data_IF_882798985426
#
_entry.id   IF_882798985426
#
_cell.length_a   1.000
_cell.length_b   1.000
_cell.length_c   1.000
_cell.angle_alpha   90.00
_cell.angle_beta   90.00
_cell.angle_gamma   90.00
#
_symmetry.space_group_name_H-M   'P 1'
#
loop_
_entity.id
_entity.type
_entity.pdbx_description
1 polymer ?
#
# COMPACT_ATOMS: atom_id res chain seq x y z
N UNK A 1 17.00 -3.33 1.35
CA UNK A 1 16.92 -2.08 1.07
C UNK A 1 18.62 -1.48 1.07
N UNK A 2 18.30 -0.42 0.02
CA UNK A 2 19.50 0.48 0.03
C UNK A 2 20.22 1.52 1.48
N UNK A 3 21.21 1.56 1.49
CA UNK A 3 22.44 2.12 2.81
C UNK A 3 21.29 3.63 3.22
N UNK A 4 21.00 4.25 2.49
CA UNK A 4 19.91 5.45 2.14
C UNK A 4 18.40 5.14 2.90
N UNK A 5 18.02 3.78 2.85
CA UNK A 5 16.47 3.57 2.93
C UNK A 5 15.70 3.97 2.03
N UNK A 6 15.92 4.91 0.94
CA UNK A 6 15.38 5.03 0.00
C UNK A 6 14.51 3.64 -0.80
N UNK A 7 13.13 3.54 -1.12
CA UNK A 7 12.76 2.55 -1.57
C UNK A 7 12.44 2.84 -3.08
N UNK A 8 12.26 1.54 -3.72
CA UNK A 8 12.80 1.69 -5.50
C UNK A 8 11.92 0.60 -5.88
N UNK A 9 11.50 0.75 -7.43
CA UNK A 9 10.72 -0.55 -7.83
C UNK A 9 12.00 -1.77 -8.26
N UNK A 10 11.67 -2.73 -8.42
CA UNK A 10 12.69 -3.70 -8.34
C UNK A 10 12.37 -4.99 -8.96
N UNK A 11 12.66 -5.08 -10.16
CA UNK A 11 12.07 -6.64 -11.04
C UNK A 11 12.83 -7.96 -10.04
N UNK A 12 12.21 -8.26 -9.36
CA UNK A 12 12.80 -9.72 -8.19
C UNK A 12 12.46 -11.07 -9.51
N UNK A 13 13.57 -11.64 -9.80
CA UNK A 13 13.42 -12.90 -10.27
C UNK A 13 13.93 -14.47 -9.54
N UNK A 14 14.08 -14.27 -8.46
CA UNK A 14 14.49 -15.41 -7.19
C UNK A 14 13.87 -14.34 -5.66
N UNK A 15 14.11 -16.07 -4.90
CA UNK A 15 13.26 -15.99 -3.52
C UNK A 15 14.27 -15.06 -2.78
N UNK A 16 15.50 -14.66 -3.10
CA UNK A 16 16.20 -13.92 -1.93
C UNK A 16 16.15 -12.81 -2.62
N UNK A 17 16.04 -12.07 -4.02
CA UNK A 17 15.85 -11.14 -4.07
C UNK A 17 14.12 -10.26 -3.60
N UNK A 18 12.97 -11.17 -3.91
CA UNK A 18 11.80 -11.35 -2.94
C UNK A 18 12.10 -10.49 -1.57
N UNK A 19 12.53 -11.66 -0.91
CA UNK A 19 13.06 -11.31 0.86
C UNK A 19 14.01 -9.96 0.88
N UNK A 20 14.73 -9.55 -0.17
CA UNK A 20 15.62 -8.16 -0.12
C UNK A 20 14.49 -6.95 0.34
N UNK A 21 13.09 -7.13 -0.33
CA UNK A 21 11.74 -6.26 -0.16
C UNK A 21 11.07 -6.28 0.88
N UNK A 22 11.46 -7.60 1.83
CA UNK A 22 10.89 -7.28 2.84
C UNK A 22 11.13 -6.27 3.66
N UNK A 23 10.23 -5.61 4.90
CA UNK A 23 9.74 -4.85 5.58
C UNK A 23 8.95 -3.44 5.29
N UNK A 24 8.72 -2.48 5.98
CA UNK A 24 8.08 -1.42 5.32
C UNK A 24 8.76 0.07 4.87
N UNK A 25 9.10 0.43 4.19
CA UNK A 25 8.85 1.79 3.82
C UNK A 25 7.82 2.93 3.62
N UNK A 26 7.74 3.71 4.59
CA UNK A 26 6.43 4.70 4.15
C UNK A 26 6.60 5.85 3.57
N UNK A 27 7.91 5.89 3.01
CA UNK A 27 7.82 6.96 1.41
C UNK A 27 7.52 6.32 0.27
N UNK A 28 6.57 7.40 -0.24
CA UNK A 28 6.23 6.98 -1.98
C UNK A 28 7.16 6.38 -2.24
N UNK A 29 6.55 4.70 -3.31
CA UNK A 29 7.79 4.05 -4.08
C UNK A 29 6.57 3.97 -5.14
N UNK A 30 7.70 4.27 -6.56
CA UNK A 30 6.99 4.45 -7.97
C UNK A 30 7.26 2.78 -7.98
N UNK A 31 6.69 1.80 -7.96
CA UNK A 31 6.32 0.21 -8.58
C UNK A 31 6.44 0.22 -10.05
N UNK A 32 5.33 0.87 -10.25
CA UNK A 32 5.03 1.04 -11.61
C UNK A 32 6.19 1.89 -12.57
N UNK A 33 6.82 2.14 -12.45
CA UNK A 33 7.91 2.62 -12.90
C UNK A 33 8.54 1.19 -13.52
N UNK A 34 9.41 0.50 -12.65
CA UNK A 34 9.86 -0.72 -12.97
C UNK A 34 9.42 -1.65 -13.65
N UNK A 35 8.02 -1.71 -13.54
CA UNK A 35 7.45 -2.36 -14.89
C UNK A 35 7.16 -1.56 -15.94
N UNK A 36 7.40 -0.32 -16.13
CA UNK A 36 7.28 0.05 -17.37
C UNK A 36 8.56 -0.03 -17.89
N UNK A 37 9.98 -0.20 -16.81
CA UNK A 37 10.72 -0.13 -17.86
C UNK A 37 11.73 -2.04 -18.48
N UNK A 38 10.38 -3.03 -18.23
CA UNK A 38 10.09 -4.08 -18.49
C UNK A 38 10.20 -3.71 -20.09
N UNK A 39 11.45 -4.78 -20.98
CA UNK A 39 10.64 -4.95 -22.55
C UNK A 39 9.36 -5.04 -22.89
N UNK A 40 8.95 -4.64 -24.21
CA UNK A 40 8.13 -4.86 -24.53
C UNK A 40 7.51 -6.42 -25.10
N UNK A 41 9.07 -7.39 -25.37
CA UNK A 41 8.76 -8.51 -25.64
C UNK A 41 8.91 -9.65 -24.55
N UNK A 42 8.72 -9.02 -23.48
CA UNK A 42 8.75 -9.77 -22.64
C UNK A 42 7.27 -10.70 -22.20
N UNK A 43 7.35 -12.18 -22.15
CA UNK A 43 6.01 -12.79 -22.09
C UNK A 43 6.54 -13.60 -20.84
N UNK A 44 7.14 -12.75 -19.84
CA UNK A 44 6.82 -13.72 -18.49
C UNK A 44 5.88 -13.55 -17.88
N UNK A 45 4.93 -14.48 -16.77
CA UNK A 45 4.25 -14.24 -15.88
C UNK A 45 4.39 -13.50 -14.60
N UNK A 46 4.02 -12.07 -14.51
CA UNK A 46 4.47 -10.87 -13.44
C UNK A 46 3.28 -10.98 -12.58
N UNK A 47 4.20 -11.36 -11.15
CA UNK A 47 3.17 -10.63 -9.81
C UNK A 47 3.93 -9.00 -9.54
N UNK A 48 2.98 -8.47 -8.79
CA UNK A 48 3.34 -7.08 -8.56
C UNK A 48 2.96 -6.96 -7.07
N UNK A 49 3.86 -6.42 -6.13
CA UNK A 49 3.18 -5.55 -4.93
C UNK A 49 3.20 -4.55 -5.10
N UNK A 50 1.89 -3.96 -4.60
CA UNK A 50 1.87 -2.60 -4.78
C UNK A 50 0.38 -1.70 -3.54
N UNK A 51 0.80 -0.54 -3.54
CA UNK A 51 -0.16 -0.12 -2.70
C UNK A 51 -1.48 0.55 -3.62
N UNK A 52 -2.58 0.75 -3.01
CA UNK A 52 -3.54 1.11 -3.75
C UNK A 52 -3.73 1.37 -4.41
N UNK A 53 -3.12 3.01 -4.58
CA UNK A 53 -3.10 3.61 -5.67
C UNK A 53 -2.46 3.21 -7.66
N UNK A 54 -1.69 2.40 -6.75
CA UNK A 54 -0.86 1.57 -8.19
C UNK A 54 -1.89 0.09 -7.97
N UNK A 55 -2.18 -0.71 -7.43
CA UNK A 55 -2.92 -1.24 -7.07
C UNK A 55 -4.43 -0.97 -8.88
N UNK A 56 -5.14 0.28 -8.41
CA UNK A 56 -5.83 1.09 -9.25
C UNK A 56 -5.70 1.44 -11.05
N UNK A 57 -4.51 1.70 -10.60
CA UNK A 57 -3.40 1.85 -11.95
C UNK A 57 -3.03 0.85 -12.58
N UNK A 58 -3.14 -0.34 -12.16
CA UNK A 58 -3.00 -1.62 -12.50
C UNK A 58 -4.26 -2.29 -13.52
N UNK A 59 -5.41 -2.06 -12.79
CA UNK A 59 -6.74 -2.29 -12.80
C UNK A 59 -7.50 -1.61 -14.21
N UNK A 60 -7.01 -0.34 -14.35
CA UNK A 60 -7.01 0.76 -15.05
C UNK A 60 -6.44 0.08 -16.44
N UNK A 61 -4.97 0.03 -16.89
CA UNK A 61 -4.27 -0.71 -17.12
C UNK A 61 -4.70 -1.98 -18.17
N UNK A 62 -4.77 -2.84 -16.87
CA UNK A 62 -5.77 -4.18 -17.57
C UNK A 62 -7.06 -3.94 -18.58
N UNK A 63 -7.81 -2.70 -17.95
CA UNK A 63 -9.20 -2.19 -18.74
C UNK A 63 -8.78 -1.61 -20.22
N UNK A 64 -7.65 -0.79 -20.27
CA UNK A 64 -7.60 0.07 -21.21
C UNK A 64 -5.72 -0.18 -21.31
N UNK A 65 -5.20 -0.88 -21.94
CA UNK A 65 -3.84 -1.49 -21.84
C UNK A 65 -3.22 -0.43 -23.02
N UNK A 66 -2.34 0.26 -22.54
CA UNK A 66 -1.05 1.49 -22.53
C UNK A 66 -0.48 0.62 -23.88
N UNK A 67 -0.66 1.33 -25.10
CA UNK A 67 0.44 0.72 -25.88
C UNK A 67 1.85 0.97 -26.04
N UNK A 68 2.47 0.36 -26.69
CA UNK A 68 4.05 0.39 -26.44
C UNK A 68 4.78 -0.30 -25.09
N UNK A 69 4.18 -0.85 -24.42
CA UNK A 69 4.44 -1.70 -23.18
C UNK A 69 4.40 -2.73 -23.11
N UNK A 70 5.17 -3.70 -21.96
CA UNK A 70 4.84 -4.64 -21.92
C UNK A 70 3.44 -5.12 -21.40
N UNK A 71 2.96 -5.96 -22.22
CA UNK A 71 1.02 -6.80 -21.68
C UNK A 71 0.77 -6.95 -20.51
N UNK A 72 0.38 -5.59 -19.89
CA UNK A 72 -0.37 -5.75 -18.75
C UNK A 72 -1.23 -7.35 -18.58
N UNK A 73 -1.50 -7.87 -19.49
CA UNK A 73 -2.07 -9.47 -19.33
C UNK A 73 -1.06 -10.41 -18.33
N UNK A 74 0.23 -10.18 -18.56
CA UNK A 74 1.58 -10.91 -18.47
C UNK A 74 1.27 -10.99 -16.52
N UNK A 75 0.25 -9.57 -16.33
CA UNK A 75 0.34 -9.47 -14.75
C UNK A 75 -0.72 -10.54 -14.30
N UNK A 76 -0.31 -11.83 -13.87
CA UNK A 76 -1.31 -12.66 -13.68
C UNK A 76 -1.39 -12.93 -12.00
N UNK A 77 -0.56 -11.76 -11.25
CA UNK A 77 -1.41 -11.53 -10.16
C UNK A 77 -0.47 -10.42 -9.37
N UNK A 78 -1.78 -9.62 -8.76
CA UNK A 78 -1.47 -8.23 -7.42
C UNK A 78 -1.42 -8.90 -6.02
N UNK A 79 -0.85 -8.23 -5.34
CA UNK A 79 -0.82 -8.04 -3.93
C UNK A 79 -0.58 -6.84 -3.49
N UNK A 80 -1.91 -6.41 -2.96
CA UNK A 80 -2.15 -5.28 -2.39
C UNK A 80 -1.99 -4.85 -1.18
N UNK A 81 -1.06 -3.88 -1.00
CA UNK A 81 -1.06 -4.26 0.85
C UNK A 81 -1.75 -2.56 1.22
N UNK A 82 -2.33 -3.15 2.51
CA UNK A 82 -3.13 -1.76 3.26
C UNK A 82 -2.30 -0.68 3.29
N UNK A 83 -3.34 0.24 2.86
CA UNK A 83 -2.76 2.33 3.45
C UNK A 83 -3.15 3.05 3.28
N UNK A 84 -2.56 3.98 4.17
CA UNK A 84 -3.61 5.18 4.83
C UNK A 84 -3.24 6.02 3.80
N UNK A 85 -1.89 6.76 4.23
CA UNK A 85 -0.96 7.36 3.48
C UNK A 85 0.50 7.00 2.83
N UNK A 86 1.39 7.76 1.58
CA UNK A 86 2.75 7.73 1.63
C UNK A 86 3.19 8.62 2.21
N UNK A 87 4.48 9.14 2.22
CA UNK A 87 5.78 10.31 2.38
C UNK A 87 6.18 10.60 1.56
N UNK A 88 6.79 12.09 1.38
CA UNK A 88 7.27 12.61 0.38
C UNK A 88 8.63 11.80 0.44
N UNK A 89 9.19 11.61 -0.91
CA UNK A 89 10.21 11.36 -0.93
C UNK A 89 11.47 12.32 -0.99
N UNK A 90 11.57 13.46 -0.93
CA UNK A 90 12.75 14.61 -0.82
C UNK A 90 12.57 14.62 0.85
N UNK A 91 11.35 15.28 0.70
CA UNK A 91 11.60 16.24 2.72
C UNK A 91 10.95 15.31 3.41
N UNK A 92 11.21 13.65 3.57
CA UNK A 92 10.89 12.90 4.42
C UNK A 92 12.73 12.21 4.91
N UNK A 93 12.52 12.03 3.44
CA UNK A 93 13.88 11.35 3.50
C UNK A 93 15.28 12.29 4.13
N UNK A 94 14.91 13.51 3.69
CA UNK A 94 15.79 14.90 4.53
C UNK A 94 15.70 14.59 5.89
N UNK A 95 14.57 15.06 6.28
CA UNK A 95 14.12 14.66 7.66
C UNK A 95 15.04 12.92 8.35
N UNK A 96 14.89 12.27 7.84
CA UNK A 96 15.58 10.61 8.19
C UNK A 96 17.32 11.36 8.42
N UNK A 97 17.32 11.54 6.76
CA UNK A 97 18.84 11.73 7.44
C UNK A 97 19.74 12.86 8.19
N UNK A 98 18.86 13.97 8.99
CA UNK A 98 19.00 14.47 9.51
C UNK A 98 18.63 13.91 10.99
N UNK A 99 17.89 13.29 11.09
CA UNK A 99 17.79 12.68 12.59
C UNK A 99 17.98 10.82 12.96
N UNK A 100 18.56 10.34 11.76
CA UNK A 100 19.42 8.92 12.30
C UNK A 100 20.58 8.73 11.28
N UNK A 101 21.09 7.74 11.51
CA UNK A 101 21.87 6.91 11.19
C UNK A 101 21.13 5.80 10.31
N UNK A 102 21.18 6.30 9.04
CA UNK A 102 20.14 5.42 8.27
C UNK A 102 20.65 3.89 7.71
N UNK A 103 22.11 3.83 7.36
CA UNK A 103 23.02 2.66 6.79
C UNK A 103 22.50 1.60 8.31
N UNK A 104 22.77 2.06 9.74
CA UNK A 104 22.40 1.65 10.71
C UNK A 104 20.92 1.18 11.06
N UNK A 105 19.80 1.58 10.54
CA UNK A 105 18.29 1.51 10.92
C UNK A 105 17.74 0.37 10.21
N UNK A 106 17.48 -0.69 10.73
CA UNK A 106 17.12 -2.25 10.76
C UNK A 106 15.68 -2.25 10.15
N UNK A 107 15.04 -1.37 10.71
CA UNK A 107 13.32 -1.51 10.44
C UNK A 107 12.85 -0.55 10.89
N UNK A 108 11.84 0.27 10.12
CA UNK A 108 11.16 1.16 10.56
C UNK A 108 9.63 0.74 10.98
N UNK A 109 8.83 1.76 11.43
CA UNK A 109 7.37 1.23 12.52
C UNK A 109 6.76 1.94 12.78
N UNK A 110 5.14 2.29 12.54
CA UNK A 110 4.37 3.19 13.01
C UNK A 110 3.35 2.08 13.43
N UNK A 111 3.50 1.92 14.72
CA UNK A 111 2.26 1.53 15.70
C UNK A 111 0.80 1.65 15.38
N UNK A 112 -0.35 0.73 15.63
CA UNK A 112 -1.66 1.37 15.34
C UNK A 112 -1.92 2.29 16.16
N UNK A 113 -2.74 3.06 16.73
CA UNK A 113 -3.26 4.29 17.68
C UNK A 113 -3.68 2.79 18.86
N UNK A 114 -3.26 3.72 19.96
CA UNK A 114 -3.00 4.92 20.34
C UNK A 114 -1.79 5.33 20.27
N UNK A 115 -0.35 4.83 20.03
CA UNK A 115 0.88 5.13 19.76
C UNK A 115 1.48 5.93 19.18
N UNK A 116 0.71 6.84 18.28
CA UNK A 116 0.63 8.41 17.89
C UNK A 116 2.89 8.43 17.63
N UNK A 117 3.32 7.51 17.44
CA UNK A 117 4.75 7.50 17.16
C UNK A 117 5.19 6.90 15.44
N UNK A 118 6.46 7.25 15.08
CA UNK A 118 6.50 6.60 14.46
C UNK A 118 8.26 6.25 15.11
N UNK A 119 8.41 4.62 14.70
CA UNK A 119 9.60 3.85 15.93
C UNK A 119 11.04 3.53 14.10
N UNK A 120 12.00 3.99 14.86
CA UNK A 120 13.07 3.64 14.03
C UNK A 120 14.09 2.74 14.86
N UNK A 121 14.23 1.51 14.16
CA UNK A 121 15.01 0.46 15.18
C UNK A 121 16.37 0.70 14.67
N UNK A 122 17.49 0.69 15.56
CA UNK A 122 18.72 0.26 15.33
C UNK A 122 19.28 -0.18 16.05
N UNK A 123 20.92 -0.73 16.33
CA UNK A 123 21.15 -1.71 17.09
C UNK A 123 21.59 -0.87 18.41
N UNK A 124 21.73 -0.01 18.60
CA UNK A 124 21.46 0.57 19.74
C UNK A 124 20.47 1.11 20.95
N UNK A 125 18.88 0.71 19.55
CA UNK A 125 17.88 0.75 20.45
C UNK A 125 16.62 1.15 19.42
N UNK A 126 15.84 1.77 20.27
CA UNK A 126 14.51 2.31 19.27
C UNK A 126 14.64 4.32 19.23
N UNK A 127 14.73 4.46 18.60
CA UNK A 127 14.50 6.37 18.47
C UNK A 127 12.62 5.83 17.73
N UNK A 128 12.52 7.01 18.40
CA UNK A 128 10.83 7.45 18.07
C UNK A 128 10.51 8.95 17.76
N UNK A 129 9.37 9.25 17.02
CA UNK A 129 9.57 10.37 17.07
C UNK A 129 7.70 10.48 17.11
N UNK A 130 7.10 12.10 17.22
CA UNK A 130 5.72 12.11 17.35
C UNK A 130 5.11 11.76 15.56
N UNK A 131 4.10 11.28 15.61
CA UNK A 131 3.72 10.86 14.39
C UNK A 131 2.62 12.31 13.82
N UNK A 132 2.75 12.97 14.38
CA UNK A 132 2.46 14.68 13.99
C UNK A 132 3.37 15.39 13.26
N UNK A 133 5.14 15.04 13.66
CA UNK A 133 6.13 16.19 12.94
C UNK A 133 6.51 14.89 11.86
N UNK A 134 5.25 13.58 11.78
CA UNK A 134 5.61 12.78 10.41
C UNK A 134 4.59 13.35 9.39
N UNK A 135 3.43 13.41 9.63
CA UNK A 135 2.44 14.00 9.29
C UNK A 135 2.66 15.02 8.13
N UNK A 136 3.12 15.92 8.43
CA UNK A 136 3.31 17.25 7.31
C UNK A 136 3.93 16.82 6.22
N UNK A 137 4.76 15.71 6.11
CA UNK A 137 5.80 14.96 5.15
C UNK A 137 4.63 14.06 4.35
N UNK A 138 2.99 14.02 4.38
CA UNK A 138 2.65 13.32 3.82
C UNK A 138 1.94 13.93 2.46
N UNK A 139 2.06 12.89 1.40
CA UNK A 139 1.97 13.27 0.06
C UNK A 139 0.55 14.27 -0.29
N UNK A 140 0.34 15.06 -0.66
CA UNK A 140 -1.37 15.75 -1.15
C UNK A 140 -1.64 14.91 -1.59
N UNK A 141 -1.91 14.02 -2.65
CA UNK A 141 -2.16 13.04 -3.35
C UNK A 141 -3.20 12.27 -2.33
N UNK A 142 -2.29 11.88 -1.25
CA UNK A 142 -3.14 10.98 -0.60
C UNK A 142 -4.18 11.42 0.07
N UNK A 143 -4.60 13.10 -0.02
CA UNK A 143 -5.87 13.29 0.42
C UNK A 143 -7.04 12.97 -0.13
N UNK A 144 -7.18 12.83 -1.51
CA UNK A 144 -7.99 12.02 -1.98
C UNK A 144 -8.12 10.97 -2.60
N UNK A 145 -7.25 10.00 -2.07
CA UNK A 145 -7.45 8.77 -1.90
C UNK A 145 -8.45 8.13 -1.05
N UNK A 146 -9.07 6.81 -1.92
CA UNK A 146 -10.51 6.45 -1.44
C UNK A 146 -10.00 5.12 -0.91
N UNK A 147 -9.11 4.57 -1.19
CA UNK A 147 -8.40 3.08 -0.76
C UNK A 147 -7.95 2.74 0.24
N UNK A 148 -7.82 2.29 1.25
CA UNK A 148 -7.50 1.94 2.12
C UNK A 148 -6.36 0.52 2.29
N UNK A 149 -7.57 -0.33 1.50
CA UNK A 149 -7.31 -2.11 1.69
C UNK A 149 -6.53 -2.49 0.16
N UNK A 150 -6.86 -1.62 -1.12
CA UNK A 150 -6.26 -2.40 -2.49
C UNK A 150 -7.55 -2.94 -2.88
N UNK A 151 -8.17 -2.30 -3.01
CA UNK A 151 -9.66 -3.08 -3.07
C UNK A 151 -10.00 -3.78 -4.64
N UNK A 152 -8.93 -3.72 -5.55
CA UNK A 152 -8.90 -4.16 -7.22
C UNK A 152 -7.67 -4.95 -7.15
N UNK A 153 -6.70 -5.86 -5.80
CA UNK A 153 -6.11 -6.71 -5.72
C UNK A 153 -7.11 -7.79 -6.04
N UNK A 154 -6.10 -8.86 -6.33
CA UNK A 154 -5.92 -10.07 -6.30
C UNK A 154 -6.10 -11.09 -4.59
N UNK A 155 -5.13 -10.42 -4.01
CA UNK A 155 -4.81 -10.83 -2.13
C UNK A 155 -4.63 -9.19 -1.88
N UNK A 156 -5.08 -9.01 -0.64
CA UNK A 156 -4.83 -7.54 0.05
C UNK A 156 -4.19 -7.86 1.24
N UNK A 157 -3.12 -7.83 1.76
CA UNK A 157 -2.62 -7.22 3.24
C UNK A 157 -2.21 -6.13 3.97
N UNK A 158 -2.13 -6.36 4.97
CA UNK A 158 -1.76 -5.23 6.16
C UNK A 158 -1.81 -5.92 7.96
N UNK A 159 -1.20 -5.16 8.90
CA UNK A 159 -1.21 -5.73 9.72
C UNK A 159 -2.21 -6.10 10.76
N UNK A 160 -2.23 -7.23 11.39
CA UNK A 160 -3.35 -6.99 12.24
C UNK A 160 -3.36 -6.04 13.25
N UNK A 161 -4.63 -5.20 13.60
CA UNK A 161 -4.50 -4.04 14.77
C UNK A 161 -4.15 -5.17 16.55
N UNK A 162 -3.16 -4.53 17.29
CA UNK A 162 -3.06 -5.46 18.57
C UNK A 162 -2.61 -6.85 18.27
N UNK A 163 -2.34 -7.48 17.42
CA UNK A 163 -1.75 -9.05 17.43
C UNK A 163 -0.47 -8.66 16.38
N UNK A 164 0.57 -8.94 17.55
CA UNK A 164 2.13 -8.48 16.35
C UNK A 164 2.59 -9.79 16.00
N UNK A 165 3.15 -9.79 15.03
CA UNK A 165 3.09 -10.50 13.72
C UNK A 165 2.32 -11.46 12.79
N UNK A 166 1.37 -10.88 13.30
CA UNK A 166 -0.13 -11.32 12.24
C UNK A 166 -0.31 -9.99 11.67
N UNK A 167 -0.79 -10.31 10.12
CA UNK A 167 -1.20 -9.74 9.08
C UNK A 167 -2.38 -10.00 8.79
N UNK A 168 -3.91 -8.98 8.23
CA UNK A 168 -4.77 -8.86 7.91
C UNK A 168 -4.77 -9.35 6.00
N UNK A 169 -5.67 -10.81 5.89
CA UNK A 169 -5.64 -11.18 4.60
C UNK A 169 -6.91 -11.08 4.23
N UNK A 170 -6.86 -10.06 2.82
CA UNK A 170 -8.59 -10.20 2.12
C UNK A 170 -8.32 -10.68 0.68
N UNK A 171 -8.96 -11.88 0.76
CA UNK A 171 -9.16 -12.43 -0.70
C UNK A 171 -10.29 -12.18 -1.36
N UNK A 172 -9.55 -12.11 -2.64
CA UNK A 172 -11.08 -10.81 -3.42
C UNK A 172 -11.02 -11.54 -5.08
N UNK A 173 -9.59 -12.24 -5.78
CA UNK A 173 -10.50 -13.29 -6.56
C UNK A 173 -9.85 -14.68 -6.71
N UNK A 174 -10.62 -15.22 -7.78
CA UNK A 174 -9.75 -16.91 -7.95
C UNK A 174 -8.08 -16.61 -7.93
N UNK A 175 -7.46 -16.28 -8.38
CA UNK A 175 -6.04 -16.48 -8.29
C UNK A 175 -5.46 -15.81 -7.54
N UNK A 176 -6.08 -15.18 -5.98
CA UNK A 176 -5.78 -14.99 -4.90
C UNK A 176 -6.08 -16.12 -4.07
N UNK A 177 -7.21 -16.19 -4.19
CA UNK A 177 -7.94 -17.94 -3.34
C UNK A 177 -7.10 -18.98 -3.84
N UNK A 178 -6.44 -19.26 -5.04
CA UNK A 178 -5.73 -19.89 -5.30
C UNK A 178 -4.51 -20.04 -4.77
N UNK A 179 -3.79 -19.02 -4.56
CA UNK A 179 -2.23 -18.68 -4.09
C UNK A 179 -2.44 -19.09 -2.53
N UNK A 180 -3.55 -18.92 -1.93
CA UNK A 180 -3.76 -18.89 -0.59
C UNK A 180 -3.88 -19.72 -0.55
N UNK A 181 -4.39 -21.31 -0.77
CA UNK A 181 -4.68 -22.35 -0.70
C UNK A 181 -3.72 -23.25 -1.30
N UNK A 182 -2.88 -23.27 -2.06
CA UNK A 182 -1.63 -23.57 -2.41
C UNK A 182 -0.40 -23.28 -1.44
N UNK A 183 -0.37 -21.85 -0.66
CA UNK A 183 0.02 -21.69 0.34
C UNK A 183 0.01 -22.57 1.89
N UNK A 184 -1.06 -22.40 2.18
CA UNK A 184 -1.87 -23.30 3.08
C UNK A 184 -1.55 -25.02 3.09
N UNK A 185 -1.64 -25.18 1.90
CA UNK A 185 -1.21 -27.13 1.49
C UNK A 185 0.26 -27.46 1.57
N UNK A 186 0.75 -26.28 1.51
CA UNK A 186 1.94 -26.31 1.28
C UNK A 186 2.55 -26.30 2.58
N UNK A 187 2.01 -25.77 3.97
CA UNK A 187 2.54 -25.16 5.13
C UNK A 187 3.42 -23.97 5.13
N UNK A 188 3.17 -23.36 4.14
CA UNK A 188 3.79 -21.81 4.15
C UNK A 188 3.35 -20.62 4.52
N UNK A 189 1.94 -20.85 5.58
CA UNK A 189 1.11 -19.83 6.28
C UNK A 189 0.48 -20.27 7.67
N UNK A 190 -0.07 -19.58 8.37
CA UNK A 190 -0.54 -19.93 9.33
C UNK A 190 -1.48 -18.76 9.36
N UNK A 191 -2.60 -19.89 9.63
CA UNK A 191 -3.80 -18.98 9.62
C UNK A 191 -4.86 -18.92 10.64
N UNK A 192 -5.41 -18.15 10.98
CA UNK A 192 -6.81 -17.91 12.36
C UNK A 192 -7.67 -16.98 11.71
N UNK A 193 -8.75 -16.93 11.81
CA UNK A 193 -10.04 -16.08 12.26
C UNK A 193 -10.01 -14.75 12.42
N UNK A 194 -9.97 -13.95 11.88
CA UNK A 194 -9.39 -12.21 11.83
C UNK A 194 -10.82 -11.89 13.45
N UNK A 195 -10.63 -11.70 14.50
CA UNK A 195 -11.56 -11.52 15.55
C UNK A 195 -12.74 -10.12 14.91
N UNK A 196 -13.75 -10.58 15.62
CA UNK A 196 -15.00 -9.79 14.48
C UNK A 196 -14.60 -7.88 15.29
N UNK A 197 -13.77 -7.73 16.23
CA UNK A 197 -13.43 -6.21 16.73
C UNK A 197 -12.62 -5.70 16.04
N UNK A 198 -11.63 -6.69 15.43
CA UNK A 198 -10.62 -6.36 14.46
C UNK A 198 -11.26 -5.74 13.27
N UNK A 199 -12.04 -6.78 12.79
CA UNK A 199 -12.65 -6.98 11.37
C UNK A 199 -13.29 -5.04 11.17
N UNK A 200 -14.59 -5.19 12.47
CA UNK A 200 -15.31 -3.79 12.92
C UNK A 200 -14.31 -1.95 12.45
N UNK A 201 -13.42 -2.12 13.41
CA UNK A 201 -12.15 -1.31 13.32
C UNK A 201 -11.68 -1.38 11.81
N UNK A 202 -11.20 -2.37 11.13
CA UNK A 202 -11.02 -2.29 10.04
C UNK A 202 -12.26 -1.57 8.67
N UNK A 203 -13.38 -1.85 8.97
CA UNK A 203 -14.23 -1.05 8.13
C UNK A 203 -14.34 0.34 8.52
N UNK A 204 -14.26 0.34 10.11
CA UNK A 204 -14.48 2.00 10.09
C UNK A 204 -13.47 2.66 9.42
N UNK A 205 -12.37 2.13 9.43
CA UNK A 205 -11.14 3.03 9.02
C UNK A 205 -11.16 3.67 8.03
N UNK A 206 -11.28 2.23 6.50
CA UNK A 206 -11.64 2.49 5.50
C UNK A 206 -12.68 3.65 5.11
N UNK A 207 -13.85 3.44 6.06
CA UNK A 207 -14.95 4.14 5.85
C UNK A 207 -14.26 5.64 6.10
N UNK A 208 -14.16 5.91 7.28
CA UNK A 208 -13.61 7.45 7.21
C UNK A 208 -12.49 7.89 6.45
N UNK A 209 -11.35 6.76 5.77
CA UNK A 209 -10.44 7.28 4.51
C UNK A 209 -11.55 8.13 3.93
N UNK A 210 -12.80 6.46 3.19
CA UNK A 210 -13.58 6.98 2.17
C UNK A 210 -14.32 8.37 2.27
N UNK A 211 -14.98 9.03 3.52
CA UNK A 211 -15.54 10.06 3.71
C UNK A 211 -14.41 11.20 3.39
N UNK A 212 -12.98 11.20 4.37
CA UNK A 212 -12.37 12.15 3.99
C UNK A 212 -11.96 12.85 2.41
N UNK A 213 -11.32 11.19 1.74
CA UNK A 213 -11.31 11.43 0.40
C UNK A 213 -12.18 12.22 -0.28
N UNK A 214 -13.50 11.78 -0.06
CA UNK A 214 -14.58 12.24 -0.93
C UNK A 214 -14.44 13.84 -0.53
N UNK A 215 -14.71 14.11 0.53
CA UNK A 215 -14.79 15.71 1.34
C UNK A 215 -13.82 16.49 0.64
N UNK A 216 -12.40 16.03 0.28
CA UNK A 216 -11.54 17.01 0.03
C UNK A 216 -11.76 16.50 -1.88
N UNK A 217 -12.33 15.74 -2.09
CA UNK A 217 -12.41 16.12 -3.94
C UNK A 217 -13.43 16.53 -4.02
N UNK A 218 -14.75 16.78 -3.60
CA UNK A 218 -15.74 17.95 -3.63
C UNK A 218 -15.19 19.21 -2.99
N UNK A 219 -14.72 19.47 -2.45
CA UNK A 219 -13.59 20.39 -1.89
C UNK A 219 -12.95 21.55 -2.89
N UNK A 220 -12.04 20.45 -3.55
CA UNK A 220 -11.03 20.45 -5.20
C UNK A 220 -11.55 20.85 -5.96
N UNK A 221 -12.83 20.14 -6.51
CA UNK A 221 -13.72 20.25 -7.61
C UNK A 221 -14.89 21.28 -7.76
N UNK A 222 -15.22 22.26 -6.49
CA UNK A 222 -16.40 22.93 -6.37
C UNK A 222 -17.58 22.38 -6.50
N UNK A 223 -17.53 21.60 -7.09
CA UNK A 223 -18.57 20.45 -7.24
C UNK A 223 -19.02 19.32 -7.08
N UNK A 224 -19.85 18.77 -6.16
CA UNK A 224 -20.09 17.36 -5.74
C UNK A 224 -20.55 16.42 -6.70
N UNK A 225 -20.69 17.07 -8.29
CA UNK A 225 -21.16 16.44 -9.20
C UNK A 225 -20.05 15.65 -9.64
N UNK A 226 -18.86 16.84 -9.70
CA UNK A 226 -17.06 16.33 -10.31
C UNK A 226 -16.24 15.56 -9.30
N UNK A 227 -16.38 14.60 -9.22
CA UNK A 227 -15.60 13.71 -8.46
C UNK A 227 -14.05 13.49 -9.00
N UNK A 228 -13.52 14.22 -10.02
CA UNK A 228 -12.48 13.97 -10.67
C UNK A 228 -12.29 12.83 -11.29
N UNK A 229 -11.22 11.78 -11.10
CA UNK A 229 -11.04 10.49 -10.92
C UNK A 229 -11.91 8.78 -11.03
N UNK A 230 -13.15 9.92 -10.24
CA UNK A 230 -14.05 8.78 -9.54
C UNK A 230 -15.08 9.05 -10.49
N UNK A 231 -15.88 7.64 -10.55
CA UNK A 231 -16.52 7.44 -11.38
C UNK A 231 -18.07 6.94 -10.56
N UNK A 232 -18.26 7.43 -9.30
CA UNK A 232 -19.05 6.89 -8.39
C UNK A 232 -20.57 7.93 -8.39
N UNK A 233 -21.64 6.77 -8.62
CA UNK A 233 -22.88 7.27 -8.62
C UNK A 233 -23.34 8.23 -7.72
N UNK A 234 -24.06 9.39 -7.86
CA UNK A 234 -24.61 10.49 -6.86
C UNK A 234 -25.17 9.45 -4.90
N UNK A 235 -26.11 8.59 -5.92
CA UNK A 235 -26.55 7.90 -4.50
C UNK A 235 -25.30 7.36 -3.42
N UNK A 236 -24.28 6.79 -3.67
CA UNK A 236 -22.71 6.03 -3.27
C UNK A 236 -22.51 7.46 -2.78
N UNK A 237 -22.50 8.33 -3.48
CA UNK A 237 -21.49 9.55 -2.71
C UNK A 237 -22.35 9.99 -1.13
N UNK A 238 -24.12 10.10 -1.24
CA UNK A 238 -24.58 10.96 -0.42
C UNK A 238 -24.37 9.27 0.98
N UNK A 239 -24.44 8.20 0.18
CA UNK A 239 -24.58 7.02 1.31
C UNK A 239 -23.26 7.00 2.38
N UNK A 240 -22.17 7.24 1.60
CA UNK A 240 -20.63 7.29 2.25
C UNK A 240 -20.41 8.95 3.03
N UNK A 241 -20.99 9.74 2.47
CA UNK A 241 -21.46 10.95 3.52
C UNK A 241 -21.71 11.21 4.56
N UNK A 242 -23.32 10.52 4.47
CA UNK A 242 -24.25 9.91 5.50
C UNK A 242 -23.31 9.90 7.09
#
# INVERSE_FOLDING_TARGET
>A
MSDDKVPSGFLAQNTEEVLQCAGSSYMACPVLEAYNHITKDNNHNLGIVATPCQVLAISKMKKEPPQDRVNIGNVKLVIGLFCTWALSFDEFHKFLKENLDLPQVKKFDIPPPPANRFDAYTPSGKVSFPLEQIRQFTMPTCAYCLDMTSEFADISVGSVEGIEGWNTVIVRTEAGAELMEMAKAKGKLETDALPPQNLAHLKEAALLKKKRALKEIIKRSGDKSNLLYLGLSKNMVDKLLA
#
